data_IF_542144104796
#
_entry.id   IF_542144104796
#
_cell.length_a   1.000
_cell.length_b   1.000
_cell.length_c   1.000
_cell.angle_alpha   90.00
_cell.angle_beta   90.00
_cell.angle_gamma   90.00
#
_symmetry.space_group_name_H-M   'P 1'
#
loop_
_entity.id
_entity.type
_entity.pdbx_description
1 polymer ?
#
# COMPACT_ATOMS: atom_id res chain seq x y z
N UNK A 1 -16.80 23.20 1.70
CA UNK A 1 -17.07 22.29 1.06
C UNK A 1 -16.38 20.98 2.60
N UNK A 2 -16.72 20.38 2.79
CA UNK A 2 -17.04 19.11 3.61
C UNK A 2 -15.14 19.31 4.24
N UNK A 3 -14.57 20.13 5.42
CA UNK A 3 -13.76 19.02 6.16
C UNK A 3 -13.76 17.82 6.67
N UNK A 4 -13.39 17.06 5.83
CA UNK A 4 -13.25 15.80 6.27
C UNK A 4 -11.92 15.60 7.33
N UNK A 5 -11.96 15.51 8.28
CA UNK A 5 -11.29 15.33 9.50
C UNK A 5 -11.06 14.03 9.63
N UNK A 6 -9.92 13.74 9.10
CA UNK A 6 -9.72 11.53 8.97
C UNK A 6 -8.51 11.58 9.89
N UNK A 7 -8.88 10.89 10.63
CA UNK A 7 -7.99 10.37 12.09
C UNK A 7 -7.27 9.36 11.43
N UNK A 8 -5.78 9.58 10.98
CA UNK A 8 -4.95 8.55 10.30
C UNK A 8 -4.50 8.03 12.07
N UNK A 9 -4.36 6.67 12.40
CA UNK A 9 -3.56 5.96 12.95
C UNK A 9 -2.13 6.69 12.96
N UNK A 10 -1.61 7.37 14.06
CA UNK A 10 -0.07 7.65 14.45
C UNK A 10 0.47 6.31 14.38
N UNK A 11 1.30 6.15 14.37
CA UNK A 11 1.98 5.54 14.75
C UNK A 11 2.86 5.60 15.89
N UNK A 12 2.26 4.60 17.53
CA UNK A 12 2.23 5.14 18.58
C UNK A 12 3.70 5.80 19.27
N UNK A 13 4.57 6.08 18.43
CA UNK A 13 6.35 6.15 18.68
C UNK A 13 6.47 7.82 18.54
N UNK A 14 5.38 8.61 17.23
CA UNK A 14 6.34 9.85 17.16
C UNK A 14 4.90 10.79 17.83
N UNK A 15 5.65 11.66 18.98
CA UNK A 15 5.21 12.77 19.08
C UNK A 15 5.58 14.02 18.19
N UNK A 16 4.43 14.65 17.50
CA UNK A 16 5.01 15.43 16.42
C UNK A 16 3.83 15.83 15.65
N UNK A 17 3.20 17.17 16.11
CA UNK A 17 1.93 17.25 14.81
C UNK A 17 2.80 18.06 13.71
N UNK A 18 3.56 17.41 13.10
CA UNK A 18 3.34 18.17 11.42
C UNK A 18 2.44 17.66 10.23
N UNK A 19 1.77 18.76 9.56
CA UNK A 19 0.48 18.55 9.26
C UNK A 19 1.03 17.37 7.77
N UNK A 20 0.83 15.96 8.27
CA UNK A 20 1.19 14.33 7.26
C UNK A 20 0.06 15.16 6.34
N UNK A 21 1.05 15.60 4.96
CA UNK A 21 0.25 15.11 3.38
C UNK A 21 -0.25 13.82 3.50
N UNK A 22 -1.10 13.91 3.74
CA UNK A 22 -2.12 12.33 3.16
C UNK A 22 -1.92 12.58 1.71
N UNK A 23 -1.40 11.54 1.69
CA UNK A 23 -1.02 10.96 -0.09
C UNK A 23 -2.32 10.26 -0.27
N UNK A 24 -2.54 10.85 -1.55
CA UNK A 24 -3.78 10.65 -2.65
C UNK A 24 -3.29 10.35 -3.49
N UNK A 25 -3.61 8.72 -4.44
CA UNK A 25 -3.23 8.15 -5.24
C UNK A 25 -4.06 7.53 -6.09
N UNK A 26 -4.67 7.61 -7.44
CA UNK A 26 -5.32 6.64 -7.94
C UNK A 26 -5.14 5.37 -8.15
N UNK A 27 -6.54 4.63 -8.11
CA UNK A 27 -6.02 3.01 -8.20
C UNK A 27 -5.29 2.60 -9.39
N UNK A 28 -5.51 3.42 -10.18
CA UNK A 28 -5.11 3.17 -11.85
C UNK A 28 -3.59 3.13 -11.82
N UNK A 29 -3.53 4.60 -11.45
CA UNK A 29 -1.90 4.91 -11.17
C UNK A 29 -0.99 3.59 -10.28
N UNK A 30 -1.84 2.92 -8.74
CA UNK A 30 -0.94 2.60 -8.02
C UNK A 30 -0.81 1.33 -8.86
N UNK A 31 -1.67 0.77 -9.80
CA UNK A 31 -1.95 -0.86 -10.62
C UNK A 31 -1.20 -0.54 -11.89
N UNK A 32 -0.19 1.02 -12.44
CA UNK A 32 0.15 0.79 -13.51
C UNK A 32 1.67 -0.41 -14.10
N UNK A 33 2.13 -1.06 -13.10
CA UNK A 33 3.40 -1.70 -13.15
C UNK A 33 2.95 -2.95 -12.81
N UNK A 34 1.96 -3.49 -12.41
CA UNK A 34 1.42 -4.75 -11.80
C UNK A 34 0.14 -5.04 -13.21
N UNK A 35 0.21 -6.19 -13.12
CA UNK A 35 -0.44 -7.34 -13.87
C UNK A 35 -1.91 -8.27 -13.02
N UNK A 36 -2.81 -7.63 -13.52
CA UNK A 36 -4.21 -7.84 -12.59
C UNK A 36 -5.64 -7.56 -13.72
N UNK A 37 -6.18 -8.42 -12.86
CA UNK A 37 -7.85 -8.99 -13.67
C UNK A 37 -8.87 -8.19 -12.92
N UNK A 38 -10.01 -7.13 -13.32
CA UNK A 38 -10.74 -6.34 -12.73
C UNK A 38 -11.56 -7.41 -12.09
N UNK A 39 -12.34 -7.60 -11.07
CA UNK A 39 -13.20 -8.50 -10.93
C UNK A 39 -14.16 -7.59 -10.64
N UNK A 40 -14.34 -6.68 -10.44
CA UNK A 40 -15.71 -5.72 -9.68
C UNK A 40 -14.89 -4.34 -9.71
N UNK A 41 -15.95 -3.15 -10.03
CA UNK A 41 -16.08 -1.93 -9.81
C UNK A 41 -15.17 -0.90 -10.74
N UNK A 42 -14.44 0.12 -10.27
CA UNK A 42 -13.98 1.23 -11.30
C UNK A 42 -12.65 1.70 -10.61
N UNK A 43 -11.61 2.08 -11.68
CA UNK A 43 -10.08 2.23 -10.95
C UNK A 43 -10.08 4.05 -11.06
N UNK A 44 -10.78 4.24 -11.23
CA UNK A 44 -10.81 6.27 -11.22
C UNK A 44 -10.83 6.32 -9.72
N UNK A 45 -11.27 5.54 -9.05
CA UNK A 45 -11.28 6.01 -7.53
C UNK A 45 -10.00 6.52 -6.92
N UNK A 46 -10.01 7.27 -6.26
CA UNK A 46 -8.34 7.29 -5.36
C UNK A 46 -8.24 6.77 -3.72
N UNK A 47 -7.26 6.11 -3.38
CA UNK A 47 -6.52 5.99 -2.24
C UNK A 47 -5.97 6.51 -1.26
N UNK A 48 -6.32 6.35 -0.13
CA UNK A 48 -5.64 7.12 0.79
C UNK A 48 -4.64 6.59 1.61
N UNK A 49 -4.09 5.26 1.15
CA UNK A 49 -3.29 4.35 1.86
C UNK A 49 -3.43 3.03 1.57
N UNK A 50 -2.30 2.61 1.66
CA UNK A 50 -2.49 0.40 1.65
C UNK A 50 -2.04 0.05 2.73
N UNK A 51 -2.53 -1.43 3.33
CA UNK A 51 -2.65 -1.65 4.23
C UNK A 51 -2.99 -3.29 4.14
N UNK A 52 -2.64 -4.54 5.03
CA UNK A 52 -2.50 -5.81 5.06
C UNK A 52 -3.04 -6.35 5.93
N UNK A 53 -3.34 -5.56 7.16
CA UNK A 53 -3.57 -5.91 8.76
C UNK A 53 -4.71 -5.45 8.62
N UNK A 54 -6.08 -6.29 8.92
CA UNK A 54 -7.14 -5.60 8.57
C UNK A 54 -7.83 -4.88 9.91
N UNK A 55 -6.99 -5.28 11.19
CA UNK A 55 -7.14 -4.32 12.42
C UNK A 55 -6.77 -2.40 12.32
N UNK A 56 -6.44 -2.35 11.52
CA UNK A 56 -5.52 -1.27 10.46
C UNK A 56 -6.37 -0.46 9.46
N UNK A 57 -6.93 -1.10 8.82
CA UNK A 57 -7.76 -0.93 7.18
C UNK A 57 -9.08 0.23 7.90
N UNK A 58 -8.56 1.44 7.33
CA UNK A 58 -9.15 2.70 6.99
C UNK A 58 -10.29 2.80 6.05
N UNK A 59 -11.04 3.43 5.93
CA UNK A 59 -11.98 3.80 4.52
C UNK A 59 -11.09 4.96 3.95
N UNK A 60 -10.87 4.28 2.57
CA UNK A 60 -10.39 4.98 1.72
C UNK A 60 -8.87 4.53 1.48
N UNK A 61 -8.34 3.52 2.16
CA UNK A 61 -6.94 2.84 1.80
C UNK A 61 -7.45 1.18 1.01
N UNK A 62 -6.39 1.26 0.00
CA UNK A 62 -6.33 -0.44 -0.75
C UNK A 62 -5.93 -1.61 0.39
N UNK A 63 -6.97 -2.53 0.41
CA UNK A 63 -6.35 -3.70 1.34
C UNK A 63 -6.22 -4.34 0.68
N UNK A 64 -5.01 -5.19 0.42
CA UNK A 64 -4.04 -6.92 0.15
C UNK A 64 -4.66 -7.76 1.09
N UNK A 65 -4.96 -8.74 0.49
CA UNK A 65 -5.50 -9.85 1.25
C UNK A 65 -4.41 -10.78 0.84
N UNK A 66 -3.88 -11.16 1.89
CA UNK A 66 -2.50 -11.92 1.77
C UNK A 66 -3.04 -13.48 2.80
N UNK A 67 -2.62 -14.47 1.81
CA UNK A 67 -3.06 -15.75 2.11
C UNK A 67 -2.23 -16.39 3.25
N UNK A 68 -2.47 -16.66 4.29
CA UNK A 68 -1.58 -17.58 5.42
C UNK A 68 -2.56 -18.68 6.02
N UNK A 69 -1.28 -19.64 6.43
CA UNK A 69 -1.72 -20.63 6.96
C UNK A 69 -2.62 -20.97 8.18
N UNK A 70 -2.74 -19.14 8.65
CA UNK A 70 -3.33 -19.68 9.87
C UNK A 70 -4.71 -18.48 9.91
N UNK A 71 -3.98 -17.29 9.00
CA UNK A 71 -5.55 -16.39 8.33
C UNK A 71 -5.41 -16.49 7.61
N UNK A 72 -6.27 -15.88 6.88
CA UNK A 72 -6.96 -16.28 5.15
C UNK A 72 -7.56 -14.97 5.30
N UNK A 73 -7.01 -13.57 4.78
CA UNK A 73 -8.37 -12.57 4.80
C UNK A 73 -8.63 -12.43 3.72
N UNK A 74 -8.88 -13.18 2.38
CA UNK A 74 -10.04 -13.99 1.55
C UNK A 74 -10.83 -14.53 2.22
N UNK A 75 -11.00 -15.07 3.32
CA UNK A 75 -12.29 -15.10 3.67
C UNK A 75 -13.49 -14.17 4.01
N UNK A 76 -12.95 -13.25 4.01
CA UNK A 76 -13.51 -12.27 4.73
C UNK A 76 -13.32 -10.62 3.89
N UNK A 77 -13.23 -11.53 2.27
CA UNK A 77 -13.42 -10.61 1.51
C UNK A 77 -14.46 -9.62 1.41
N UNK A 78 -15.79 -9.89 1.34
CA UNK A 78 -16.71 -9.17 1.18
C UNK A 78 -16.89 -8.03 2.83
N UNK A 79 -16.72 -8.48 3.65
CA UNK A 79 -16.62 -7.32 4.93
C UNK A 79 -15.78 -6.37 4.94
N UNK A 80 -14.29 -6.97 3.79
CA UNK A 80 -13.01 -5.83 3.76
C UNK A 80 -13.53 -4.84 2.50
N UNK A 81 -14.19 -5.25 1.28
CA UNK A 81 -14.52 -4.22 0.66
C UNK A 81 -15.44 -3.47 0.80
N UNK A 82 -16.61 -3.62 1.91
CA UNK A 82 -17.01 -2.53 2.83
C UNK A 82 -16.69 -1.55 3.32
N UNK A 83 -15.18 -1.90 3.25
CA UNK A 83 -14.22 -0.68 4.07
C UNK A 83 -13.29 -0.06 3.27
N UNK A 84 -12.86 -0.71 2.68
CA UNK A 84 -11.64 -0.67 2.12
C UNK A 84 -11.93 0.15 0.41
N UNK A 85 -11.54 0.99 -0.31
CA UNK A 85 -11.31 1.67 -1.91
C UNK A 85 -10.99 0.51 -2.40
N UNK A 86 -10.09 -0.08 -2.47
CA UNK A 86 -9.48 -0.96 -2.88
C UNK A 86 -9.54 -2.42 -2.54
N UNK A 87 -9.60 -3.76 -3.11
CA UNK A 87 -9.47 -4.91 -2.34
C UNK A 87 -8.44 -5.64 -3.58
N UNK A 88 -7.11 -6.23 -3.12
CA UNK A 88 -6.28 -6.82 -3.98
C UNK A 88 -6.27 -8.50 -3.53
N UNK A 89 -6.50 -9.17 -4.33
CA UNK A 89 -6.86 -11.04 -4.00
C UNK A 89 -6.02 -11.69 -4.88
N UNK A 90 -5.63 -12.81 -4.65
CA UNK A 90 -5.18 -13.91 -5.14
C UNK A 90 -5.52 -15.05 -5.69
N UNK A 91 -6.98 -15.08 -4.79
CA UNK A 91 -7.69 -16.33 -5.04
C UNK A 91 -9.40 -15.56 -5.30
N UNK A 92 -10.00 -16.36 -6.04
CA UNK A 92 -11.77 -15.64 -6.20
C UNK A 92 -12.06 -15.78 -4.87
N UNK A 93 -12.54 -14.66 -5.26
CA UNK A 93 -13.72 -14.06 -3.22
C UNK A 93 -14.71 -14.12 -3.79
N UNK A 94 -15.79 -13.96 -2.92
CA UNK A 94 -17.33 -13.99 -3.17
C UNK A 94 -18.10 -12.77 -2.60
N UNK A 95 -18.47 -11.86 -3.74
CA UNK A 95 -18.56 -10.32 -3.01
C UNK A 95 -20.22 -10.33 -3.62
N UNK A 96 -20.42 -9.43 -2.54
CA UNK A 96 -22.04 -9.06 -2.76
C UNK A 96 -22.61 -8.09 -4.35
N UNK A 97 -23.26 -8.33 -5.02
CA UNK A 97 -22.96 -7.43 -6.14
C UNK A 97 -23.40 -6.03 -6.30
N UNK A 98 -23.67 -5.25 -5.23
CA UNK A 98 -24.24 -4.36 -5.10
C UNK A 98 -22.41 -3.34 -4.23
N UNK A 99 -21.84 -4.35 -4.05
CA UNK A 99 -20.16 -3.92 -3.53
C UNK A 99 -19.90 -3.05 -4.93
N UNK A 100 -19.87 -1.60 -4.46
CA UNK A 100 -18.98 -0.20 -5.66
C UNK A 100 -17.72 -0.13 -5.46
N UNK A 101 -16.86 -0.88 -4.10
CA UNK A 101 -15.38 -1.04 -4.13
C UNK A 101 -14.51 -2.29 -5.50
N UNK A 102 -13.57 -1.25 -5.90
CA UNK A 102 -12.86 -1.57 -6.74
C UNK A 102 -12.07 -3.05 -6.43
N UNK A 103 -12.86 -4.34 -6.98
CA UNK A 103 -11.87 -6.35 -6.55
C UNK A 103 -10.50 -6.06 -7.57
N UNK A 104 -9.68 -6.37 -7.65
CA UNK A 104 -8.38 -6.64 -8.49
C UNK A 104 -8.18 -8.09 -8.13
N UNK A 105 -7.86 -8.77 -9.20
CA UNK A 105 -7.13 -10.31 -8.80
C UNK A 105 -5.85 -10.13 -9.06
N UNK A 106 -4.87 -10.70 -8.34
CA UNK A 106 -3.34 -11.04 -9.10
C UNK A 106 -3.14 -12.23 -9.02
N UNK A 107 -1.38 -12.96 -9.39
CA UNK A 107 -1.49 -14.10 -9.69
C UNK A 107 -0.87 -14.24 -8.57
N UNK A 108 -0.40 -13.37 -7.42
CA UNK A 108 0.41 -13.24 -5.86
C UNK A 108 0.57 -12.31 -4.75
N UNK A 109 -0.67 -12.12 -3.85
CA UNK A 109 -0.52 -10.98 -3.57
C UNK A 109 0.63 -10.60 -2.75
N UNK A 110 1.15 -11.90 -2.06
CA UNK A 110 2.95 -11.80 -1.37
C UNK A 110 4.01 -11.23 -2.50
N UNK A 111 3.90 -11.37 -3.32
CA UNK A 111 5.12 -11.24 -4.88
C UNK A 111 4.92 -9.70 -4.77
N UNK A 112 4.14 -9.27 -5.16
CA UNK A 112 3.48 -7.50 -5.58
C UNK A 112 3.36 -6.80 -4.16
N UNK A 113 3.11 -7.04 -2.73
CA UNK A 113 3.07 -6.37 -2.25
C UNK A 113 3.94 -5.09 -1.93
N UNK A 114 5.85 -5.62 -2.09
CA UNK A 114 6.18 -4.83 -1.98
C UNK A 114 6.47 -3.71 -3.58
N UNK A 115 5.94 -4.16 -4.65
CA UNK A 115 5.54 -3.31 -5.67
C UNK A 115 4.66 -2.49 -5.10
N UNK A 116 3.53 -2.92 -4.83
CA UNK A 116 2.55 -1.74 -4.39
C UNK A 116 3.16 -0.43 -3.75
N UNK A 117 3.62 -1.34 -2.61
CA UNK A 117 4.15 -0.63 -1.48
C UNK A 117 5.06 0.86 -2.37
N UNK A 118 5.91 0.42 -3.20
CA UNK A 118 7.27 1.23 -4.21
C UNK A 118 5.92 2.16 -4.82
N UNK A 119 4.95 1.86 -5.60
CA UNK A 119 4.15 2.32 -6.32
C UNK A 119 3.61 3.53 -5.36
N UNK A 120 3.28 3.20 -4.55
CA UNK A 120 2.26 4.17 -3.44
C UNK A 120 3.24 5.20 -2.80
N UNK A 121 4.48 4.72 -2.57
CA UNK A 121 5.35 5.57 -1.92
C UNK A 121 6.38 6.38 -2.82
N UNK A 122 5.73 6.11 -4.34
CA UNK A 122 7.06 7.09 -4.97
C UNK A 122 8.15 6.12 -5.17
N UNK A 123 8.14 5.39 -5.33
CA UNK A 123 10.04 4.39 -5.19
C UNK A 123 11.06 5.14 -4.75
N UNK A 124 10.79 4.66 -3.51
CA UNK A 124 12.14 5.47 -2.78
C UNK A 124 13.34 4.98 -3.35
N UNK A 125 13.95 3.62 -3.58
CA UNK A 125 14.36 2.99 -3.97
C UNK A 125 15.27 3.76 -5.53
N UNK A 126 14.38 4.33 -6.10
CA UNK A 126 15.34 5.27 -7.40
C UNK A 126 15.65 6.20 -7.30
N UNK A 127 15.43 7.21 -5.95
CA UNK A 127 15.80 8.28 -5.67
C UNK A 127 17.27 8.52 -4.47
N UNK A 128 17.82 7.57 -4.35
CA UNK A 128 19.18 7.06 -3.72
C UNK A 128 20.22 7.35 -4.81
N UNK A 129 20.97 8.40 -5.12
CA UNK A 129 22.15 8.97 -5.63
C UNK A 129 22.88 8.32 -4.58
N UNK A 130 24.00 7.02 -4.38
CA UNK A 130 24.92 6.71 -3.45
C UNK A 130 25.83 7.75 -3.43
N UNK A 131 26.16 8.60 -2.87
CA UNK A 131 27.78 9.36 -2.60
C UNK A 131 28.74 8.34 -2.56
N UNK A 132 29.21 7.50 -2.89
CA UNK A 132 30.03 7.05 -2.51
C UNK A 132 31.03 7.40 -1.55
N UNK A 133 30.97 7.48 -0.31
CA UNK A 133 32.06 7.54 0.41
C UNK A 133 33.34 6.35 0.31
N UNK A 134 34.53 6.20 -0.92
CA UNK A 134 35.19 5.66 -1.39
C UNK A 134 36.37 6.86 -0.12
N UNK A 135 37.37 5.85 0.49
CA UNK A 135 38.49 5.94 1.07
C UNK A 135 39.31 7.30 2.25
N UNK A 136 38.78 6.87 3.32
CA UNK A 136 39.71 7.38 4.00
C UNK A 136 40.65 6.24 4.89
N UNK A 137 41.07 5.61 4.14
CA UNK A 137 42.34 4.80 4.92
C UNK A 137 43.48 4.54 3.52
N UNK A 138 44.03 5.88 3.61
CA UNK A 138 45.22 5.79 2.93
C UNK A 138 46.70 6.91 3.45
N UNK A 139 46.06 7.52 4.48
CA UNK A 139 47.30 8.97 5.01
C UNK A 139 47.47 8.19 6.88
N UNK A 140 47.47 7.18 6.85
CA UNK A 140 48.84 7.51 7.90
C UNK A 140 49.67 6.22 7.99
N UNK A 141 50.89 6.50 7.74
CA UNK A 141 52.16 6.04 8.28
C UNK A 141 52.95 6.51 7.06
N UNK A 142 53.51 7.54 6.87
CA UNK A 142 54.77 8.36 6.39
C UNK A 142 54.97 9.10 7.57
N UNK A 143 56.21 9.04 8.19
CA UNK A 143 56.54 9.97 9.52
C UNK A 143 55.64 9.28 10.85
N UNK A 144 56.48 8.46 11.25
CA UNK A 144 57.67 8.49 12.26
C UNK A 144 59.24 7.16 12.41
#
# INVERSE_FOLDING_TARGET
>A
MKETQIWIVADRQYRGYERLRVKIMKISELLQRIDYTVLQGDLSEEITGICHDNRMLQKGDAFICISGARFDTHTMAGELAKKAALLVVEKPVELDADCKTAVVQVASTRDIVAALAAAFYGYPSERWFVSELQDQRARQHALI
#
